data_IF_311666871625
#
_entry.id   IF_311666871625
#
_cell.length_a   1.000
_cell.length_b   1.000
_cell.length_c   1.000
_cell.angle_alpha   90.00
_cell.angle_beta   90.00
_cell.angle_gamma   90.00
#
_symmetry.space_group_name_H-M   'P 1'
#
loop_
_entity.id
_entity.type
_entity.pdbx_description
1 polymer ?
#
# COMPACT_ATOMS: atom_id res chain seq x y z
N UNK A 1 -28.56 -56.90 19.72
CA UNK A 1 -28.54 -55.25 19.96
C UNK A 1 -27.11 -54.74 20.44
N UNK A 2 -26.20 -55.20 20.85
CA UNK A 2 -25.05 -54.48 21.10
C UNK A 2 -24.24 -54.36 19.89
N UNK A 3 -24.43 -54.84 18.64
CA UNK A 3 -23.47 -54.72 17.50
C UNK A 3 -24.36 -53.31 16.51
N UNK A 4 -25.73 -53.33 16.89
CA UNK A 4 -26.71 -51.97 16.44
C UNK A 4 -26.04 -50.47 17.12
N UNK A 5 -26.02 -50.66 18.24
CA UNK A 5 -25.59 -49.88 19.18
C UNK A 5 -24.01 -49.03 18.71
N UNK A 6 -23.32 -50.67 18.71
CA UNK A 6 -22.00 -49.81 18.33
C UNK A 6 -21.52 -49.52 16.64
N UNK A 7 -22.24 -49.72 15.88
CA UNK A 7 -22.82 -49.31 14.23
C UNK A 7 -22.92 -47.87 14.12
N UNK A 8 -24.17 -47.69 15.01
CA UNK A 8 -24.81 -45.83 15.39
C UNK A 8 -23.29 -45.22 15.97
N UNK A 9 -22.89 -45.59 16.93
CA UNK A 9 -21.73 -44.76 17.61
C UNK A 9 -20.88 -44.44 16.39
N UNK A 10 -19.87 -45.44 16.14
CA UNK A 10 -18.89 -45.25 14.89
C UNK A 10 -19.46 -44.66 13.85
N UNK A 11 -20.85 -44.79 13.33
CA UNK A 11 -21.02 -43.72 12.51
C UNK A 11 -21.05 -42.52 13.01
N UNK A 12 -21.93 -41.91 14.10
CA UNK A 12 -21.87 -40.82 14.86
C UNK A 12 -20.40 -39.94 15.27
N UNK A 13 -19.03 -40.69 15.67
CA UNK A 13 -17.73 -40.49 15.68
C UNK A 13 -17.03 -39.91 13.97
N UNK A 14 -17.39 -40.43 13.49
CA UNK A 14 -16.92 -40.56 11.22
C UNK A 14 -17.72 -39.05 11.04
N UNK A 15 -18.57 -38.79 11.66
CA UNK A 15 -19.36 -38.14 11.15
C UNK A 15 -18.89 -36.52 12.07
N UNK A 16 -18.53 -36.24 13.17
CA UNK A 16 -17.89 -35.21 13.76
C UNK A 16 -16.55 -35.04 13.42
N UNK A 17 -15.85 -36.29 13.14
CA UNK A 17 -14.29 -36.32 12.70
C UNK A 17 -14.61 -34.88 10.87
N UNK A 18 -15.61 -35.74 9.99
CA UNK A 18 -15.64 -34.98 8.98
C UNK A 18 -16.13 -32.95 8.96
N UNK A 19 -16.77 -32.89 9.62
CA UNK A 19 -17.12 -31.43 10.03
C UNK A 19 -16.24 -30.52 10.57
N UNK A 20 -14.64 -31.49 12.11
CA UNK A 20 -13.83 -30.91 12.84
C UNK A 20 -12.71 -30.49 11.27
N UNK A 21 -13.18 -31.50 9.44
CA UNK A 21 -11.97 -31.11 8.74
C UNK A 21 -12.43 -29.99 8.15
N UNK A 22 -13.58 -29.17 8.06
CA UNK A 22 -13.98 -28.09 7.53
C UNK A 22 -14.09 -26.74 8.14
N UNK A 23 -12.72 -26.94 9.27
CA UNK A 23 -12.50 -25.40 9.95
C UNK A 23 -10.91 -25.13 9.03
N UNK A 24 -11.59 -24.04 8.05
CA UNK A 24 -10.54 -23.47 7.51
C UNK A 24 -10.26 -22.53 8.36
N UNK A 25 -8.73 -22.64 8.79
CA UNK A 25 -8.27 -21.99 10.59
C UNK A 25 -7.75 -20.53 9.60
N UNK A 26 -8.93 -19.61 9.38
CA UNK A 26 -8.38 -17.98 9.23
C UNK A 26 -7.08 -17.66 9.75
N UNK A 27 -6.52 -17.68 9.23
CA UNK A 27 -4.82 -17.06 10.02
C UNK A 27 -5.18 -15.69 10.47
N UNK A 28 -5.05 -15.49 11.49
CA UNK A 28 -5.07 -14.10 11.87
C UNK A 28 -4.20 -13.63 11.45
N UNK A 29 -4.94 -12.00 10.82
CA UNK A 29 -3.94 -11.54 10.10
C UNK A 29 -3.00 -10.81 10.91
N UNK A 30 -1.65 -11.15 11.01
CA UNK A 30 -0.55 -10.77 11.45
C UNK A 30 -0.23 -8.94 11.72
N UNK A 31 -0.43 -8.55 12.72
CA UNK A 31 -0.40 -6.89 12.80
C UNK A 31 0.75 -5.93 12.08
N UNK A 32 1.90 -6.72 11.65
CA UNK A 32 3.25 -6.64 11.14
C UNK A 32 3.70 -6.85 9.49
N UNK A 33 2.13 -7.65 8.79
CA UNK A 33 2.61 -8.05 7.46
C UNK A 33 1.79 -6.37 6.62
N UNK A 34 2.19 -6.39 5.55
CA UNK A 34 2.43 -5.47 4.49
C UNK A 34 0.74 -5.98 4.04
N UNK A 35 -0.46 -5.38 4.59
CA UNK A 35 -1.49 -5.46 3.74
C UNK A 35 -2.30 -4.59 2.43
N UNK A 36 -2.67 -5.30 1.42
CA UNK A 36 -3.54 -4.25 0.38
C UNK A 36 -4.65 -3.57 1.42
N UNK A 37 -4.38 -2.22 0.84
CA UNK A 37 -5.92 -1.05 0.91
C UNK A 37 -5.76 -0.05 0.10
N UNK A 38 -7.11 -0.21 -0.48
CA UNK A 38 -7.59 0.93 -1.54
C UNK A 38 -6.83 2.24 -1.66
N UNK A 39 -6.44 2.29 -2.86
CA UNK A 39 -5.62 3.27 -3.37
C UNK A 39 -5.80 5.12 -3.54
N UNK A 40 -7.29 4.99 -3.21
CA UNK A 40 -8.10 6.56 -2.88
C UNK A 40 -8.27 6.64 -1.62
N UNK A 41 -7.90 5.76 -0.82
CA UNK A 41 -7.86 6.64 0.79
C UNK A 41 -7.17 7.45 0.85
N UNK A 42 -7.94 8.55 1.62
CA UNK A 42 -7.29 10.28 2.13
C UNK A 42 -5.66 10.19 2.88
N UNK A 43 -5.65 8.67 2.97
CA UNK A 43 -4.28 8.66 3.88
C UNK A 43 -3.37 7.91 3.06
N UNK A 44 -3.30 7.21 1.94
CA UNK A 44 -2.62 6.66 0.88
C UNK A 44 -2.42 8.12 0.05
N UNK A 45 -3.42 8.93 -0.30
CA UNK A 45 -2.97 9.76 -0.91
C UNK A 45 -2.12 11.13 -0.66
N UNK A 46 -2.18 11.49 0.74
CA UNK A 46 -1.45 12.23 1.60
C UNK A 46 -0.07 11.74 1.50
N UNK A 47 0.29 10.41 2.11
CA UNK A 47 1.51 9.81 2.07
C UNK A 47 2.15 10.28 0.35
N UNK A 48 1.46 9.51 -0.89
CA UNK A 48 2.00 9.92 -2.02
C UNK A 48 2.28 11.08 -2.43
N UNK A 49 1.47 11.98 -1.89
CA UNK A 49 1.67 13.81 -1.91
C UNK A 49 3.36 13.99 -1.35
N UNK A 50 3.16 13.64 0.07
CA UNK A 50 4.44 13.85 0.84
C UNK A 50 5.46 13.21 0.01
N UNK A 51 5.71 12.00 -0.23
CA UNK A 51 6.68 11.70 -1.27
C UNK A 51 6.75 11.65 -2.42
N UNK A 52 6.03 12.62 -3.00
CA UNK A 52 6.21 12.92 -4.52
C UNK A 52 6.90 14.59 -4.24
N UNK A 53 6.54 15.19 -2.93
CA UNK A 53 7.06 16.54 -2.56
C UNK A 53 8.72 16.23 -2.40
N UNK A 54 8.95 15.17 -1.60
CA UNK A 54 10.54 15.21 -1.79
C UNK A 54 11.01 14.40 -2.71
N UNK A 55 10.69 13.67 -3.93
CA UNK A 55 11.28 13.52 -4.56
C UNK A 55 11.20 14.39 -6.14
N UNK A 56 10.66 15.18 -6.47
CA UNK A 56 10.39 16.27 -5.89
C UNK A 56 11.97 17.52 -5.61
N UNK A 57 11.83 18.14 -4.48
CA UNK A 57 12.90 18.76 -4.23
C UNK A 57 14.17 18.12 -4.08
N UNK A 58 14.54 16.69 -4.23
CA UNK A 58 15.73 16.07 -4.14
C UNK A 58 15.63 16.04 -5.27
N UNK A 59 15.47 15.66 -6.44
CA UNK A 59 15.95 15.52 -7.98
C UNK A 59 16.05 16.57 -8.90
N UNK A 60 17.50 17.23 -8.48
CA UNK A 60 18.28 18.36 -8.53
C UNK A 60 18.46 18.02 -10.75
N UNK A 61 18.77 16.84 -11.14
CA UNK A 61 18.90 16.60 -12.54
C UNK A 61 17.62 16.97 -13.27
N UNK A 62 16.48 16.96 -13.11
CA UNK A 62 15.18 17.62 -13.52
C UNK A 62 15.06 19.07 -13.20
N UNK A 63 15.28 19.93 -14.33
CA UNK A 63 14.23 20.85 -13.75
C UNK A 63 13.11 21.03 -14.00
N UNK A 64 12.53 19.88 -14.09
CA UNK A 64 10.86 19.84 -14.32
C UNK A 64 10.51 19.45 -13.32
N UNK A 65 9.34 19.63 -12.42
CA UNK A 65 8.34 18.75 -11.50
C UNK A 65 7.77 17.46 -12.06
N UNK A 66 7.67 16.71 -11.22
CA UNK A 66 7.10 15.28 -11.42
C UNK A 66 5.50 15.27 -10.84
N UNK A 67 4.62 15.05 -11.13
CA UNK A 67 2.76 14.94 -11.07
C UNK A 67 2.63 13.62 -10.88
N UNK A 68 1.67 13.18 -10.15
CA UNK A 68 1.35 11.62 -9.99
C UNK A 68 0.02 11.47 -10.79
N UNK A 69 0.37 10.76 -11.27
CA UNK A 69 -0.59 10.05 -12.78
C UNK A 69 -1.28 9.43 -12.52
N UNK A 70 -1.04 8.37 -11.38
CA UNK A 70 -1.54 6.88 -10.62
C UNK A 70 -1.01 6.39 -9.77
N UNK A 71 -1.63 5.97 -8.70
CA UNK A 71 -1.36 5.11 -7.47
C UNK A 71 -1.65 3.51 -8.17
N UNK A 72 -0.93 2.72 -8.43
CA UNK A 72 -0.87 1.38 -8.59
C UNK A 72 -1.42 0.85 -7.97
N UNK A 73 -0.59 0.84 -6.86
CA UNK A 73 -0.30 -0.68 -5.59
C UNK A 73 -0.24 0.24 -4.48
N UNK A 74 -0.92 0.04 -3.13
CA UNK A 74 -0.77 0.37 -1.52
C UNK A 74 -0.96 -0.32 -0.79
N UNK A 75 -0.29 -0.38 -0.02
CA UNK A 75 0.18 -1.33 1.46
C UNK A 75 0.17 -0.60 2.45
N UNK A 76 -0.40 -1.25 3.57
CA UNK A 76 -0.06 -0.66 4.65
C UNK A 76 0.96 -1.47 6.05
N UNK A 77 1.52 -1.49 6.65
CA UNK A 77 2.38 -2.31 7.36
C UNK A 77 2.30 -1.56 9.02
N UNK A 78 2.11 -2.21 9.95
CA UNK A 78 2.36 -1.27 11.08
C UNK A 78 3.77 -1.87 11.63
N UNK A 79 4.09 -0.49 11.88
CA UNK A 79 5.59 -0.83 12.99
C UNK A 79 5.56 0.03 14.02
N UNK A 80 6.64 0.46 14.28
CA UNK A 80 7.38 1.73 15.25
C UNK A 80 6.65 2.89 14.49
N UNK A 81 5.65 3.19 14.37
CA UNK A 81 5.07 4.11 12.90
C UNK A 81 4.01 2.97 12.11
N UNK A 82 3.59 4.05 10.99
CA UNK A 82 2.60 3.58 10.00
C UNK A 82 3.65 3.50 8.65
N UNK A 83 3.70 2.25 8.24
CA UNK A 83 4.47 2.52 6.58
C UNK A 83 3.35 2.33 5.43
N UNK A 84 3.51 3.03 4.71
CA UNK A 84 2.82 3.14 3.36
C UNK A 84 3.94 2.87 2.19
N UNK A 85 3.45 1.60 1.64
CA UNK A 85 4.18 1.08 0.51
C UNK A 85 3.41 1.15 -0.72
N UNK A 86 3.60 2.01 -1.33
CA UNK A 86 2.96 2.61 -2.34
C UNK A 86 3.68 2.21 -3.70
N UNK A 87 3.00 1.65 -5.15
CA UNK A 87 3.65 2.14 -6.27
C UNK A 87 2.93 2.75 -6.78
N UNK A 88 3.60 4.08 -7.36
CA UNK A 88 2.88 5.58 -8.35
C UNK A 88 3.81 5.54 -9.64
N UNK A 89 2.74 5.61 -10.55
CA UNK A 89 3.62 6.26 -11.94
C UNK A 89 3.49 7.76 -11.47
N UNK A 90 4.22 8.36 -12.06
CA UNK A 90 4.31 9.54 -12.43
C UNK A 90 4.73 10.18 -13.34
N UNK A 91 4.50 11.61 -13.72
CA UNK A 91 4.36 12.18 -14.95
C UNK A 91 4.68 13.55 -15.20
N UNK A 92 6.43 13.48 -15.68
CA UNK A 92 7.15 14.78 -16.23
C UNK A 92 5.88 15.84 -16.14
N UNK A 93 6.17 17.32 -15.44
CA UNK A 93 4.74 18.18 -15.89
C UNK A 93 6.16 19.76 -16.83
N UNK A 94 5.09 20.50 -17.71
CA UNK A 94 5.76 21.42 -18.07
C UNK A 94 6.66 22.62 -16.93
N UNK A 95 6.28 22.00 -15.48
CA UNK A 95 6.37 23.26 -15.09
C UNK A 95 8.36 23.20 -14.50
N UNK A 96 8.33 24.06 -14.38
CA UNK A 96 9.86 24.33 -13.60
C UNK A 96 10.34 24.32 -12.29
N UNK A 97 10.72 23.79 -11.53
CA UNK A 97 10.73 23.48 -10.27
C UNK A 97 11.22 24.63 -9.11
N UNK A 98 11.86 25.48 -10.04
CA UNK A 98 11.92 27.27 -9.46
C UNK A 98 11.32 28.07 -9.32
N UNK A 99 9.96 28.12 -9.70
CA UNK A 99 8.71 29.12 -9.88
C UNK A 99 7.71 28.49 -8.73
N UNK A 100 7.51 30.23 -8.29
CA UNK A 100 5.83 29.92 -7.24
C UNK A 100 5.08 30.13 -8.06
N UNK A 101 4.42 29.35 -8.60
CA UNK A 101 2.94 29.71 -9.17
C UNK A 101 1.60 28.83 -8.71
N UNK A 102 0.59 29.47 -8.31
CA UNK A 102 -0.59 29.15 -8.51
C UNK A 102 -1.55 28.61 -9.56
N UNK A 103 -0.38 27.91 -10.62
CA UNK A 103 -1.07 27.88 -11.82
C UNK A 103 -1.48 26.00 -11.57
N UNK A 104 -2.58 25.93 -12.04
CA UNK A 104 -2.95 24.41 -12.84
C UNK A 104 -1.64 23.79 -13.02
N UNK A 105 -0.92 22.88 -13.41
CA UNK A 105 -0.03 22.07 -13.45
C UNK A 105 -0.54 21.16 -14.49
N UNK A 106 -0.05 21.44 -15.85
CA UNK A 106 -0.71 20.96 -16.80
C UNK A 106 0.38 19.79 -17.50
N UNK A 107 0.34 18.41 -17.67
CA UNK A 107 1.74 17.71 -17.94
C UNK A 107 1.79 18.06 -19.75
N UNK A 108 3.38 17.30 -19.70
CA UNK A 108 3.81 17.83 -20.75
C UNK A 108 3.14 16.63 -21.73
N UNK A 109 2.92 16.71 -22.86
CA UNK A 109 2.51 15.95 -24.09
C UNK A 109 3.65 14.91 -24.64
N UNK A 110 4.76 15.17 -24.60
CA UNK A 110 6.13 14.15 -24.15
C UNK A 110 5.86 13.45 -22.81
N UNK A 111 5.59 12.93 -22.57
CA UNK A 111 5.33 12.26 -21.10
C UNK A 111 6.51 11.31 -20.61
N UNK A 112 7.56 11.47 -20.25
CA UNK A 112 8.31 11.20 -19.50
C UNK A 112 7.74 10.64 -17.98
N UNK A 113 7.58 9.54 -18.02
CA UNK A 113 7.14 8.94 -17.02
C UNK A 113 7.71 8.23 -16.45
N UNK A 114 7.91 7.79 -14.56
CA UNK A 114 8.98 7.22 -14.28
C UNK A 114 7.66 6.03 -12.99
N UNK A 115 8.04 4.94 -13.24
CA UNK A 115 7.71 3.91 -12.33
C UNK A 115 8.06 3.63 -10.80
N UNK A 116 7.79 4.49 -9.72
CA UNK A 116 8.48 4.79 -8.40
C UNK A 116 7.49 3.98 -7.40
N UNK A 117 8.28 3.26 -6.31
CA UNK A 117 8.00 2.81 -5.57
C UNK A 117 8.60 3.77 -4.16
N UNK A 118 7.37 4.09 -3.18
CA UNK A 118 7.76 4.83 -2.34
C UNK A 118 7.37 3.82 -0.82
N UNK A 119 8.18 4.08 0.15
CA UNK A 119 8.08 3.89 1.64
C UNK A 119 7.93 4.76 2.15
N UNK A 120 6.79 5.15 3.27
CA UNK A 120 6.69 6.34 3.71
C UNK A 120 6.21 5.87 5.29
N UNK A 121 6.90 6.43 6.25
CA UNK A 121 7.11 6.00 7.77
C UNK A 121 6.10 7.40 8.20
N UNK A 122 4.97 7.16 9.00
CA UNK A 122 4.00 8.18 9.21
C UNK A 122 4.03 7.75 10.92
N UNK A 123 4.93 8.50 11.70
CA UNK A 123 4.50 8.64 13.02
C UNK A 123 3.38 9.11 13.87
N UNK A 124 2.19 8.61 14.20
CA UNK A 124 1.34 9.68 14.07
C UNK A 124 1.57 10.76 15.64
N UNK A 125 1.76 9.91 16.30
CA UNK A 125 1.88 10.98 17.71
C UNK A 125 3.47 11.69 17.81
N UNK A 126 4.19 11.50 16.81
CA UNK A 126 5.09 12.51 16.62
C UNK A 126 4.47 13.74 15.31
N UNK A 127 3.59 13.49 14.77
CA UNK A 127 3.20 14.06 13.49
C UNK A 127 4.04 14.33 12.36
N UNK A 128 4.70 12.90 12.23
CA UNK A 128 5.86 13.38 11.49
C UNK A 128 6.02 12.18 10.02
N UNK A 129 5.79 12.66 8.98
CA UNK A 129 6.22 11.67 7.88
C UNK A 129 7.47 11.68 7.35
N UNK A 130 7.98 10.36 7.18
CA UNK A 130 9.51 10.04 6.86
C UNK A 130 9.44 9.51 5.36
N UNK A 131 10.40 9.79 4.58
CA UNK A 131 10.57 9.29 3.37
C UNK A 131 11.86 7.96 3.09
N UNK A 132 11.15 6.82 3.76
CA UNK A 132 12.26 5.73 4.18
C UNK A 132 12.83 5.47 2.95
N UNK A 133 11.99 5.26 1.88
CA UNK A 133 12.80 4.41 0.66
C UNK A 133 12.10 5.26 -0.63
N UNK A 134 12.91 5.52 -1.56
CA UNK A 134 12.58 6.09 -3.00
C UNK A 134 13.27 5.25 -3.57
N UNK A 135 12.23 4.59 -4.62
CA UNK A 135 13.45 3.72 -6.00
C UNK A 135 12.31 4.11 -7.37
N UNK A 136 12.79 4.82 -8.65
CA UNK A 136 12.30 4.85 -9.61
C UNK A 136 12.79 4.37 -10.91
N UNK A 137 12.17 4.33 -11.64
CA UNK A 137 12.85 3.43 -13.05
C UNK A 137 12.16 4.37 -14.34
#
# INVERSE_FOLDING_TARGET
MLKIMTSFTLLCILALAAAAALVDGAAQPMTGEPRAIPQNRTDVVRAARFAVANFNEANIDDIYAYKILNITSAKIQIVAGVNYILDVRLGRTSYKRSTPSTEQCVLQTQVKTLQCRFIITEIPWKNLFILALKRCV
#
